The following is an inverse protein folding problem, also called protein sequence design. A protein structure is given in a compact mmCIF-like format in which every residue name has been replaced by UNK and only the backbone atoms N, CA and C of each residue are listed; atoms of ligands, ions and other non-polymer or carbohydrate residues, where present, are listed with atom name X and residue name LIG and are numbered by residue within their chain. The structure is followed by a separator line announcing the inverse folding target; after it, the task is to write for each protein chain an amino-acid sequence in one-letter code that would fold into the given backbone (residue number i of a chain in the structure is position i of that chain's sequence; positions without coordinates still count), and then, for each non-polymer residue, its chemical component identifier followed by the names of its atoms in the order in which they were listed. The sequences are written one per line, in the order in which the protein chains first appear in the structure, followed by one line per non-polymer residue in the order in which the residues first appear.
data_IF_952698885866
#
_entry.id   IF_952698885866
#
_cell.length_a   1.000
_cell.length_b   1.000
_cell.length_c   1.000
_cell.angle_alpha   90.00
_cell.angle_beta   90.00
_cell.angle_gamma   90.00
#
_symmetry.space_group_name_H-M   'P 1'
#
loop_
_entity.id
_entity.type
_entity.pdbx_description
1 polymer ?
#
# COMPACT_ATOMS: atom_id res chain seq x y z
N UNK A 1 8.68 28.67 -10.55
CA UNK A 1 8.11 27.65 -9.49
C UNK A 1 9.03 26.01 -10.14
N UNK A 2 9.60 25.75 -8.82
CA UNK A 2 9.93 24.09 -9.26
C UNK A 2 8.74 23.68 -8.99
N UNK A 3 8.69 22.09 -10.16
CA UNK A 3 7.54 21.58 -9.83
C UNK A 3 7.41 20.67 -9.03
N UNK A 4 6.65 20.00 -7.98
CA UNK A 4 6.66 19.58 -6.80
C UNK A 4 7.12 17.74 -7.17
N UNK A 5 7.45 17.55 -6.54
CA UNK A 5 8.42 16.07 -6.93
C UNK A 5 7.91 14.72 -6.11
N UNK A 6 7.41 13.72 -6.78
CA UNK A 6 6.49 12.74 -6.12
C UNK A 6 7.49 11.70 -5.62
N UNK A 7 7.03 11.35 -4.37
CA UNK A 7 7.70 10.09 -3.37
C UNK A 7 7.55 8.70 -4.27
N UNK A 8 8.40 8.48 -5.24
CA UNK A 8 8.47 7.11 -5.53
C UNK A 8 8.32 5.84 -4.72
N UNK A 9 8.73 5.97 -3.44
CA UNK A 9 8.29 5.28 -2.71
C UNK A 9 6.79 5.04 -2.33
N UNK A 10 5.86 6.06 -2.48
CA UNK A 10 4.95 6.22 -1.94
C UNK A 10 3.59 5.67 -3.53
N UNK A 11 4.13 6.23 -4.17
CA UNK A 11 3.96 6.05 -6.17
C UNK A 11 3.61 4.41 -5.89
N UNK A 12 4.62 3.57 -5.59
CA UNK A 12 4.98 2.77 -5.76
C UNK A 12 4.08 1.68 -5.05
N UNK A 13 3.87 1.83 -4.06
CA UNK A 13 3.08 1.02 -2.56
C UNK A 13 1.22 1.61 -3.15
N UNK A 14 1.33 2.94 -3.09
CA UNK A 14 -0.93 3.48 -2.86
C UNK A 14 -1.08 4.10 -4.29
N UNK A 15 -2.56 3.80 -4.37
CA UNK A 15 -3.02 3.61 -5.93
C UNK A 15 -4.43 4.08 -5.56
N UNK A 16 -4.56 5.62 -6.40
CA UNK A 16 -5.85 6.42 -6.33
C UNK A 16 -7.19 5.56 -6.73
N UNK A 17 -8.05 5.40 -5.96
CA UNK A 17 -9.18 4.68 -6.50
C UNK A 17 -10.10 5.59 -7.39
N UNK A 18 -11.19 5.64 -8.35
CA UNK A 18 -12.19 6.92 -8.93
C UNK A 18 -12.88 7.40 -7.62
N UNK A 19 -12.98 7.21 -6.51
CA UNK A 19 -13.55 7.76 -5.31
C UNK A 19 -12.25 8.67 -4.24
N UNK A 20 -11.01 9.07 -5.18
CA UNK A 20 -10.66 9.48 -4.11
C UNK A 20 -10.04 8.45 -3.14
N UNK A 21 -10.16 7.55 -3.06
CA UNK A 21 -9.35 6.84 -1.82
C UNK A 21 -8.12 5.91 -1.99
N UNK A 22 -7.65 5.40 -1.15
CA UNK A 22 -6.00 4.51 -1.26
C UNK A 22 -6.19 3.13 -1.73
N UNK A 23 -5.86 2.74 -2.81
CA UNK A 23 -5.54 0.55 -2.54
C UNK A 23 -4.01 0.63 -2.31
N UNK A 24 -4.14 0.05 -1.41
CA UNK A 24 -2.86 -0.67 -0.29
C UNK A 24 -2.81 -2.32 -0.46
N UNK A 25 -1.91 -2.95 -0.44
CA UNK A 25 -1.43 -4.19 0.06
C UNK A 25 -1.87 -4.52 1.56
N UNK A 26 -2.28 -5.39 2.04
CA UNK A 26 -2.33 -5.56 3.34
C UNK A 26 -0.83 -6.45 3.91
N UNK A 27 -0.54 -5.86 5.49
CA UNK A 27 0.66 -6.28 5.66
C UNK A 27 0.42 -7.64 6.29
N UNK A 28 1.85 -8.28 6.59
CA UNK A 28 2.12 -9.36 7.17
C UNK A 28 1.63 -11.04 6.64
N UNK A 29 1.29 -10.85 4.94
CA UNK A 29 1.04 -11.98 3.78
C UNK A 29 2.34 -11.93 3.68
N UNK A 30 3.29 -11.95 4.30
CA UNK A 30 4.75 -12.57 2.87
C UNK A 30 5.59 -14.36 3.32
N UNK A 31 5.54 -14.30 5.01
CA UNK A 31 6.08 -15.36 4.92
C UNK A 31 5.49 -16.37 6.77
N UNK A 32 5.68 -17.11 7.14
CA UNK A 32 5.10 -17.68 8.08
C UNK A 32 3.65 -17.70 8.15
N UNK A 33 2.49 -18.54 7.24
CA UNK A 33 1.50 -18.02 7.57
C UNK A 33 0.19 -19.16 8.31
N UNK A 34 1.16 -20.36 8.88
CA UNK A 34 1.04 -21.25 9.56
C UNK A 34 0.44 -20.67 10.98
N UNK A 35 1.44 -20.20 11.63
CA UNK A 35 1.36 -20.05 12.78
C UNK A 35 0.30 -17.90 12.87
N UNK A 36 0.12 -17.71 11.87
CA UNK A 36 -0.44 -16.14 11.98
C UNK A 36 -1.74 -16.62 12.03
N UNK A 37 -2.40 -16.32 13.26
CA UNK A 37 -4.03 -16.56 13.15
C UNK A 37 -4.33 -15.33 12.07
N UNK A 38 -5.40 -15.95 11.55
CA UNK A 38 -5.83 -14.84 10.17
C UNK A 38 -6.94 -13.71 11.17
N UNK A 39 -5.95 -12.73 11.31
CA UNK A 39 -7.04 -11.45 11.69
C UNK A 39 -7.71 -10.92 10.71
N UNK A 40 -9.00 -11.34 10.21
CA UNK A 40 -9.92 -10.94 9.27
C UNK A 40 -10.18 -9.13 9.21
#
# INVERSE_FOLDING_TARGET
MPKIKTRRSAAKRFKVTGTGEFKRAKAFKSHILEKKIAIT
#
